data_IF_774757896385
#
_entry.id   IF_774757896385
#
_cell.length_a   1.000
_cell.length_b   1.000
_cell.length_c   1.000
_cell.angle_alpha   90.00
_cell.angle_beta   90.00
_cell.angle_gamma   90.00
#
_symmetry.space_group_name_H-M   'P 1'
#
loop_
_entity.id
_entity.type
_entity.pdbx_description
1 polymer ?
#
# COMPACT_ATOMS: atom_id res chain seq x y z
N UNK A 1 23.46 -8.06 10.61
CA UNK A 1 22.17 -9.36 10.05
C UNK A 1 20.49 -8.57 10.46
N UNK A 2 20.05 -7.10 9.99
CA UNK A 2 19.03 -6.73 10.31
C UNK A 2 17.73 -7.71 9.76
N UNK A 3 17.04 -8.36 10.44
CA UNK A 3 15.42 -9.05 10.05
C UNK A 3 14.66 -7.84 9.54
N UNK A 4 14.21 -8.09 8.51
CA UNK A 4 13.00 -6.87 8.19
C UNK A 4 11.08 -8.08 8.59
N UNK A 5 11.17 -7.03 9.84
CA UNK A 5 9.22 -7.72 10.01
C UNK A 5 8.83 -6.82 9.03
N UNK A 6 8.16 -8.03 8.57
CA UNK A 6 7.35 -8.26 7.30
C UNK A 6 6.00 -7.85 7.84
N UNK A 7 5.37 -6.00 8.56
CA UNK A 7 3.93 -5.95 8.97
C UNK A 7 2.52 -6.02 7.76
N UNK A 8 2.21 -7.69 8.24
CA UNK A 8 0.69 -7.61 7.16
C UNK A 8 -0.15 -7.23 7.67
N UNK A 9 -0.85 -6.24 7.09
CA UNK A 9 -1.92 -5.43 7.70
C UNK A 9 -2.92 -6.63 8.26
N UNK A 10 -4.13 -6.66 9.67
CA UNK A 10 -5.19 -6.88 9.30
C UNK A 10 -6.48 -6.75 9.00
N UNK A 11 -7.16 -7.98 8.57
CA UNK A 11 -7.80 -7.57 7.43
C UNK A 11 -9.52 -7.51 8.34
N UNK A 12 -9.31 -6.75 9.34
CA UNK A 12 -11.09 -6.57 10.07
C UNK A 12 -11.25 -5.31 10.31
N UNK A 13 -11.42 -4.45 10.29
CA UNK A 13 -11.40 -3.06 9.78
C UNK A 13 -12.09 -2.35 11.26
N UNK A 14 -11.42 -2.16 12.26
CA UNK A 14 -11.44 -1.70 13.99
C UNK A 14 -11.92 -0.07 13.29
N UNK A 15 -13.26 0.44 13.77
CA UNK A 15 -13.55 1.69 13.93
C UNK A 15 -12.92 2.78 14.50
N UNK A 16 -11.65 2.96 14.59
CA UNK A 16 -11.05 4.47 15.52
C UNK A 16 -9.75 4.89 14.67
N UNK A 17 -10.59 6.19 14.35
CA UNK A 17 -9.34 6.67 13.31
C UNK A 17 -8.44 7.38 14.43
N UNK A 18 -7.42 7.30 15.07
CA UNK A 18 -6.64 7.58 16.36
C UNK A 18 -5.75 8.86 15.06
N UNK A 19 -6.05 10.46 15.42
CA UNK A 19 -5.26 11.89 14.89
C UNK A 19 -3.54 11.38 14.95
N UNK A 20 -3.01 11.55 14.03
CA UNK A 20 -1.58 10.95 14.34
C UNK A 20 -0.65 12.45 15.00
N UNK A 21 -1.53 12.70 16.15
CA UNK A 21 -0.66 13.74 16.80
C UNK A 21 -0.35 13.74 18.11
N UNK A 22 -0.61 12.00 18.97
CA UNK A 22 -0.84 11.92 20.25
C UNK A 22 -0.10 11.07 20.51
N UNK A 23 1.13 10.69 19.82
CA UNK A 23 2.31 9.80 20.22
C UNK A 23 3.02 9.89 21.45
N UNK A 24 2.62 9.02 22.88
CA UNK A 24 3.53 9.03 23.73
C UNK A 24 2.72 9.58 25.18
N UNK A 25 1.37 9.30 25.13
CA UNK A 25 0.88 9.39 26.53
C UNK A 25 0.80 8.02 26.79
N UNK A 26 1.41 7.46 28.32
CA UNK A 26 0.87 6.00 28.22
C UNK A 26 -0.46 6.10 29.49
N UNK A 27 -1.15 5.34 29.17
CA UNK A 27 -2.45 5.41 29.74
C UNK A 27 -2.99 3.78 30.58
N UNK A 28 -3.66 4.33 31.01
CA UNK A 28 -4.02 2.80 32.30
C UNK A 28 -4.79 2.09 31.30
N UNK A 29 -5.00 1.00 31.05
CA UNK A 29 -5.66 0.14 30.50
C UNK A 29 -7.19 -0.35 31.57
N UNK A 30 -8.27 0.33 31.19
CA UNK A 30 -9.28 0.10 32.04
C UNK A 30 -9.75 -1.38 32.23
N UNK A 31 -9.04 -2.13 31.71
CA UNK A 31 -9.84 -3.08 31.62
C UNK A 31 -9.03 -4.60 32.60
N UNK A 32 -7.17 -4.15 32.62
CA UNK A 32 -6.34 -4.86 33.02
C UNK A 32 -5.32 -4.28 34.13
N UNK A 33 -5.69 -2.58 34.20
CA UNK A 33 -5.03 -2.01 34.97
C UNK A 33 -3.35 -1.54 35.08
N UNK A 34 -3.08 -2.02 33.89
CA UNK A 34 -1.97 -1.94 33.23
C UNK A 34 -1.18 -0.83 32.45
N UNK A 35 -0.36 0.33 32.85
CA UNK A 35 -0.01 1.60 31.80
C UNK A 35 0.41 0.43 30.65
N UNK A 36 -0.47 1.41 28.77
CA UNK A 36 0.19 0.43 27.92
C UNK A 36 0.47 2.15 26.54
N UNK A 37 1.24 1.73 26.84
CA UNK A 37 1.56 3.02 25.10
C UNK A 37 0.65 2.61 24.02
N UNK A 38 0.49 3.45 22.43
CA UNK A 38 -0.15 2.92 21.53
C UNK A 38 0.06 1.54 21.22
N UNK A 39 1.66 1.24 20.81
CA UNK A 39 2.29 0.12 20.49
C UNK A 39 1.44 -1.31 21.91
N UNK A 40 1.89 -1.31 22.60
CA UNK A 40 1.08 -2.46 23.09
C UNK A 40 0.07 -2.38 23.64
N UNK A 41 -0.71 -1.55 23.59
CA UNK A 41 -2.39 -1.59 23.29
C UNK A 41 -2.77 -2.63 22.44
N UNK A 42 -2.73 -2.76 21.57
CA UNK A 42 -2.75 -3.73 20.31
C UNK A 42 -2.32 -5.26 21.19
N UNK A 43 -1.66 -5.01 22.09
CA UNK A 43 -0.89 -6.71 22.46
C UNK A 43 -1.22 -6.88 24.07
N UNK A 44 -2.57 -6.04 24.52
CA UNK A 44 -3.01 -6.63 25.94
C UNK A 44 -4.13 -7.52 25.67
N UNK A 45 -4.27 -8.56 26.09
CA UNK A 45 -4.86 -9.90 26.31
C UNK A 45 -6.27 -9.85 26.52
N UNK A 46 -6.42 -8.81 27.67
CA UNK A 46 -7.56 -8.04 28.39
C UNK A 46 -8.51 -7.22 27.33
N UNK A 47 -7.94 -6.43 26.46
CA UNK A 47 -8.45 -5.86 25.44
C UNK A 47 -8.95 -6.45 24.26
N UNK A 48 -7.89 -7.28 23.76
CA UNK A 48 -8.19 -8.24 23.14
C UNK A 48 -9.15 -9.70 23.26
N UNK A 49 -9.57 -9.50 23.96
CA UNK A 49 -10.02 -10.77 24.91
C UNK A 49 -12.02 -10.57 24.53
N UNK A 50 -12.20 -11.36 23.70
CA UNK A 50 -13.47 -11.49 22.85
C UNK A 50 -14.50 -12.01 24.04
N UNK A 51 -15.01 -11.01 24.37
CA UNK A 51 -16.44 -11.56 25.19
C UNK A 51 -17.32 -13.14 24.15
N UNK A 52 -17.59 -14.19 24.35
CA UNK A 52 -18.30 -14.96 23.84
C UNK A 52 -20.14 -14.91 24.25
N UNK A 53 -20.31 -14.22 25.09
CA UNK A 53 -21.48 -14.18 25.38
C UNK A 53 -22.30 -13.10 24.84
N UNK A 54 -21.51 -11.65 24.97
CA UNK A 54 -21.82 -10.34 24.26
C UNK A 54 -21.31 -10.13 23.21
N UNK A 55 -20.14 -10.76 22.21
CA UNK A 55 -19.74 -10.63 20.93
C UNK A 55 -19.16 -9.16 21.27
N UNK A 56 -18.57 -8.73 22.26
CA UNK A 56 -17.65 -7.11 22.59
C UNK A 56 -16.59 -7.46 23.29
N UNK A 57 -15.23 -7.11 22.77
CA UNK A 57 -13.77 -7.28 23.30
C UNK A 57 -13.89 -5.78 24.47
N UNK A 58 -12.79 -6.65 25.34
CA UNK A 58 -12.57 -5.69 26.25
C UNK A 58 -12.88 -6.16 27.42
N UNK A 59 -13.48 -7.29 27.67
CA UNK A 59 -13.99 -8.11 28.83
C UNK A 59 -13.60 -9.85 28.68
N UNK A 60 -14.03 -10.35 29.78
CA UNK A 60 -13.98 -12.02 29.91
C UNK A 60 -15.37 -12.20 30.01
N UNK A 61 -16.08 -13.25 29.99
CA UNK A 61 -17.37 -13.62 29.77
C UNK A 61 -17.88 -13.86 31.48
N UNK A 62 -16.81 -14.03 32.35
CA UNK A 62 -17.51 -13.87 33.78
C UNK A 62 -17.25 -12.52 34.15
N UNK A 63 -17.05 -11.42 33.68
CA UNK A 63 -17.10 -10.26 33.66
C UNK A 63 -18.17 -9.33 33.04
N UNK A 64 -19.11 -10.41 32.14
CA UNK A 64 -20.22 -9.30 31.39
C UNK A 64 -21.19 -8.92 31.93
N UNK A 65 -21.24 -8.17 32.62
CA UNK A 65 -22.49 -7.42 32.69
C UNK A 65 -23.79 -7.15 32.03
N UNK A 66 -23.55 -7.69 30.84
CA UNK A 66 -24.48 -8.17 30.11
C UNK A 66 -25.07 -9.00 30.27
N UNK A 67 -26.37 -8.99 30.53
CA UNK A 67 -27.42 -9.96 31.41
C UNK A 67 -27.86 -9.74 29.85
N UNK A 68 -27.62 -10.47 29.00
CA UNK A 68 -28.86 -10.81 28.13
C UNK A 68 -30.14 -11.25 28.64
N UNK A 69 -30.91 -10.41 29.18
CA UNK A 69 -32.14 -10.69 29.17
C UNK A 69 -32.68 -11.27 27.95
N UNK A 70 -32.27 -12.98 27.89
CA UNK A 70 -32.52 -13.60 26.68
C UNK A 70 -34.50 -13.64 26.86
N UNK A 71 -35.02 -13.22 26.27
CA UNK A 71 -35.90 -13.65 25.32
C UNK A 71 -35.69 -14.92 25.26
N UNK A 72 -35.14 -15.86 25.86
CA UNK A 72 -35.81 -17.43 25.52
C UNK A 72 -37.14 -16.96 25.42
N UNK A 73 -37.65 -17.26 24.24
CA UNK A 73 -38.73 -18.33 24.56
C UNK A 73 -38.04 -19.34 24.57
N UNK A 74 -38.46 -19.71 26.46
CA UNK A 74 -38.32 -20.37 27.17
C UNK A 74 -38.72 -22.02 26.71
N UNK A 75 -37.86 -22.70 25.70
CA UNK A 75 -38.50 -24.28 25.13
C UNK A 75 -38.72 -24.61 26.85
N UNK A 76 -40.13 -25.32 26.56
CA UNK A 76 -40.18 -25.69 27.60
C UNK A 76 -39.63 -26.62 28.38
N UNK A 77 -38.86 -26.22 29.37
CA UNK A 77 -37.66 -26.78 29.84
C UNK A 77 -38.21 -28.45 29.83
N UNK A 78 -37.69 -29.48 29.59
CA UNK A 78 -38.11 -30.89 29.57
C UNK A 78 -38.07 -31.50 31.26
N UNK A 79 -39.92 -31.49 31.13
CA UNK A 79 -40.26 -31.93 32.46
C UNK A 79 -39.10 -33.03 33.27
N UNK A 80 -38.47 -33.18 34.37
CA UNK A 80 -37.40 -34.43 34.58
C UNK A 80 -38.46 -35.01 35.02
N UNK A 81 -38.40 -36.87 34.42
CA UNK A 81 -38.76 -37.74 34.54
C UNK A 81 -39.48 -38.22 35.66
N UNK A 82 -38.56 -37.75 36.83
CA UNK A 82 -39.23 -37.43 38.54
C UNK A 82 -40.24 -36.08 38.57
N UNK A 83 -40.76 -35.31 37.76
CA UNK A 83 -41.84 -34.06 37.99
C UNK A 83 -43.04 -34.70 36.99
N UNK A 84 -42.56 -35.74 36.15
CA UNK A 84 -43.29 -35.92 35.19
C UNK A 84 -44.22 -37.23 35.93
N UNK A 85 -43.61 -38.12 36.62
CA UNK A 85 -44.47 -38.74 37.69
C UNK A 85 -45.06 -38.36 38.60
N UNK A 86 -44.61 -37.33 39.29
CA UNK A 86 -45.27 -36.64 40.23
C UNK A 86 -46.32 -36.30 39.97
N UNK A 87 -46.99 -35.52 39.22
CA UNK A 87 -47.76 -34.74 38.20
C UNK A 87 -48.84 -35.65 38.03
N UNK A 88 -48.58 -37.41 37.41
CA UNK A 88 -49.50 -38.71 37.20
C UNK A 88 -50.09 -38.83 38.22
N UNK A 89 -49.26 -38.73 39.45
CA UNK A 89 -49.62 -39.64 40.97
C UNK A 89 -50.32 -38.68 41.23
N UNK A 90 -50.66 -37.69 40.90
CA UNK A 90 -51.46 -36.22 41.58
C UNK A 90 -52.32 -36.45 41.08
N UNK A 91 -52.36 -36.35 39.53
CA UNK A 91 -53.68 -36.49 38.83
C UNK A 91 -54.48 -38.10 38.99
N UNK A 92 -53.98 -38.76 39.44
CA UNK A 92 -54.89 -40.32 39.66
C UNK A 92 -55.22 -40.10 40.64
N UNK A 93 -54.53 -39.63 42.03
CA UNK A 93 -54.93 -39.13 43.36
C UNK A 93 -56.54 -38.59 43.50
N UNK A 94 -56.63 -37.47 42.61
CA UNK A 94 -57.61 -36.48 42.15
C UNK A 94 -58.40 -37.09 41.34
N UNK A 95 -58.51 -38.66 40.91
CA UNK A 95 -59.56 -39.17 39.75
C UNK A 95 -59.91 -40.10 41.09
N UNK A 96 -59.24 -40.64 41.18
CA UNK A 96 -59.94 -41.61 42.71
C UNK A 96 -60.93 -40.66 43.53
N UNK A 97 -60.33 -39.97 43.77
CA UNK A 97 -60.99 -38.78 45.12
C UNK A 97 -62.42 -38.18 44.28
N UNK A 98 -62.10 -38.24 42.98
CA UNK A 98 -63.44 -38.01 42.45
C UNK A 98 -64.38 -39.03 42.16
N UNK A 99 -64.10 -40.14 41.70
CA UNK A 99 -64.61 -41.63 42.01
C UNK A 99 -65.54 -41.56 43.07
N UNK A 100 -64.79 -41.70 44.20
CA UNK A 100 -65.13 -42.14 45.74
C UNK A 100 -65.69 -41.23 46.37
N UNK A 101 -65.62 -39.43 45.79
CA UNK A 101 -67.14 -38.77 46.20
C UNK A 101 -68.22 -38.96 45.50
N UNK A 102 -68.81 -40.06 45.82
CA UNK A 102 -70.47 -39.73 44.92
C UNK A 102 -71.54 -38.55 45.27
N UNK A 103 -71.38 -38.09 43.99
CA UNK A 103 -72.08 -36.99 44.01
C UNK A 103 -73.23 -36.82 45.36
N UNK A 104 -73.89 -36.17 45.80
CA UNK A 104 -75.05 -36.36 46.96
C UNK A 104 -76.05 -36.33 46.51
N UNK A 105 -76.37 -36.85 45.51
CA UNK A 105 -77.29 -37.34 44.45
C UNK A 105 -77.78 -38.04 43.61
N UNK A 106 -76.41 -39.02 44.21
CA UNK A 106 -76.63 -40.28 43.18
C UNK A 106 -77.53 -41.52 43.94
N UNK A 107 -77.81 -41.16 44.72
CA UNK A 107 -79.22 -41.82 45.53
C UNK A 107 -80.49 -41.14 45.74
N UNK A 108 -81.25 -40.35 44.66
CA UNK A 108 -82.54 -39.77 44.47
C UNK A 108 -82.75 -40.66 43.59
N UNK A 109 -83.59 -41.79 43.97
CA UNK A 109 -84.40 -42.54 42.99
C UNK A 109 -84.76 -41.67 42.00
N UNK A 110 -85.47 -41.78 40.87
CA UNK A 110 -85.95 -40.95 39.73
C UNK A 110 -87.15 -40.86 39.91
N UNK A 111 -88.02 -41.51 40.92
CA UNK A 111 -89.61 -41.15 41.16
C UNK A 111 -90.10 -39.63 41.51
N UNK A 112 -88.91 -39.39 42.63
CA UNK A 112 -89.70 -37.80 42.79
C UNK A 112 -89.25 -36.48 41.91
N UNK A 113 -88.10 -36.75 41.06
CA UNK A 113 -87.94 -35.83 40.35
C UNK A 113 -89.08 -35.51 39.27
N UNK A 114 -89.51 -36.63 38.45
CA UNK A 114 -90.53 -37.05 37.95
C UNK A 114 -91.52 -36.09 37.95
N UNK A 115 -92.04 -35.84 39.23
CA UNK A 115 -93.26 -35.02 39.48
C UNK A 115 -93.43 -33.71 39.40
N UNK A 116 -92.40 -33.27 39.18
CA UNK A 116 -91.85 -31.77 39.18
C UNK A 116 -91.91 -31.65 37.35
N UNK A 117 -91.43 -32.17 36.62
CA UNK A 117 -91.47 -32.27 34.87
C UNK A 117 -92.86 -32.00 34.67
N UNK A 118 -93.47 -31.19 35.00
CA UNK A 118 -95.07 -30.38 33.94
C UNK A 118 -94.58 -30.97 32.62
N UNK A 119 -95.39 -32.03 32.30
CA UNK A 119 -95.29 -32.10 30.87
C UNK A 119 -95.67 -31.13 29.98
N UNK A 120 -94.62 -29.80 29.78
CA UNK A 120 -95.05 -28.43 29.06
C UNK A 120 -94.68 -29.05 27.39
N UNK A 121 -95.72 -30.03 27.09
CA UNK A 121 -95.33 -30.02 25.88
C UNK A 121 -96.10 -29.22 24.69
N UNK A 122 -95.62 -28.03 24.69
CA UNK A 122 -95.86 -27.05 24.05
C UNK A 122 -94.94 -26.88 22.95
N UNK A 123 -95.05 -27.70 21.42
CA UNK A 123 -94.81 -28.00 20.28
C UNK A 123 -93.79 -26.55 19.65
N UNK A 124 -94.24 -25.76 20.38
CA UNK A 124 -94.14 -23.95 20.13
C UNK A 124 -92.50 -23.66 20.45
N UNK A 125 -92.35 -24.38 21.57
CA UNK A 125 -90.79 -24.43 22.70
C UNK A 125 -90.17 -24.43 21.80
N UNK A 126 -90.32 -26.06 21.29
CA UNK A 126 -89.66 -27.31 20.69
C UNK A 126 -88.89 -26.68 19.10
N UNK A 127 -89.61 -25.82 18.76
CA UNK A 127 -89.45 -25.04 17.35
C UNK A 127 -88.41 -23.92 17.72
N UNK A 128 -88.61 -23.20 18.66
CA UNK A 128 -88.07 -22.06 18.71
C UNK A 128 -86.58 -22.63 19.55
N UNK A 129 -86.56 -23.66 19.99
CA UNK A 129 -85.34 -24.57 20.62
C UNK A 129 -84.37 -25.19 19.04
N UNK A 130 -85.17 -25.78 18.25
CA UNK A 130 -84.72 -25.92 17.34
C UNK A 130 -84.20 -24.81 16.43
N UNK A 131 -84.86 -23.80 15.92
CA UNK A 131 -84.44 -22.47 15.15
C UNK A 131 -83.14 -21.91 15.77
N UNK A 132 -83.21 -22.04 17.27
CA UNK A 132 -81.96 -21.41 18.38
C UNK A 132 -81.08 -22.46 18.43
N UNK A 133 -80.90 -23.70 17.90
CA UNK A 133 -79.87 -25.01 18.03
C UNK A 133 -79.27 -24.62 16.42
N UNK A 134 -80.24 -24.68 15.61
CA UNK A 134 -79.72 -23.81 14.32
C UNK A 134 -78.35 -22.37 13.96
N UNK A 135 -79.45 -21.77 14.37
CA UNK A 135 -78.86 -20.72 14.53
C UNK A 135 -77.29 -20.18 15.06
N UNK A 136 -77.22 -21.10 15.99
CA UNK A 136 -76.09 -21.69 17.47
C UNK A 136 -75.08 -22.43 16.41
N UNK A 137 -75.55 -23.12 15.40
CA UNK A 137 -74.57 -24.33 14.61
C UNK A 137 -74.19 -23.14 13.38
N UNK A 138 -75.35 -22.41 13.14
CA UNK A 138 -74.31 -21.73 12.17
C UNK A 138 -73.35 -20.14 12.10
N UNK A 139 -73.89 -19.67 13.18
CA UNK A 139 -72.87 -18.87 14.43
C UNK A 139 -71.65 -19.90 14.71
N UNK A 140 -71.58 -20.96 15.15
CA UNK A 140 -70.26 -21.43 15.53
C UNK A 140 -68.94 -21.87 14.03
N UNK A 141 -70.07 -22.03 12.87
CA UNK A 141 -69.18 -22.45 11.52
C UNK A 141 -68.89 -20.87 11.20
N UNK A 142 -69.84 -19.77 11.01
CA UNK A 142 -68.89 -18.33 11.49
C UNK A 142 -67.84 -17.94 11.93
N UNK A 143 -67.62 -18.69 13.28
CA UNK A 143 -66.33 -18.26 14.40
C UNK A 143 -65.61 -18.99 13.58
N UNK A 144 -65.57 -20.46 13.00
CA UNK A 144 -64.80 -20.89 12.77
C UNK A 144 -64.52 -20.60 11.20
N UNK A 145 -65.05 -20.40 10.55
CA UNK A 145 -64.60 -19.16 9.28
C UNK A 145 -63.28 -18.46 9.72
N UNK A 146 -64.10 -17.18 10.47
CA UNK A 146 -63.23 -16.19 11.25
C UNK A 146 -61.76 -16.52 11.75
N UNK A 147 -62.11 -17.52 12.45
CA UNK A 147 -60.55 -18.18 13.18
C UNK A 147 -59.49 -18.77 12.23
N UNK A 148 -60.13 -19.22 10.95
CA UNK A 148 -59.20 -19.38 9.95
C UNK A 148 -58.77 -18.76 9.30
N UNK A 149 -59.66 -17.07 9.07
CA UNK A 149 -58.82 -15.87 8.41
C UNK A 149 -57.87 -15.27 9.24
N UNK A 150 -58.24 -15.34 10.03
CA UNK A 150 -57.55 -14.84 11.55
C UNK A 150 -56.33 -15.17 11.41
N UNK A 151 -55.82 -16.49 11.29
CA UNK A 151 -54.83 -17.60 10.93
C UNK A 151 -53.88 -17.02 9.95
N UNK A 152 -54.46 -17.10 8.63
CA UNK A 152 -53.89 -16.58 7.69
C UNK A 152 -53.54 -15.05 7.66
N UNK A 153 -54.20 -14.43 8.19
CA UNK A 153 -53.65 -12.63 8.23
C UNK A 153 -52.30 -12.67 9.38
N UNK A 154 -52.23 -13.23 10.21
CA UNK A 154 -51.46 -13.98 11.44
C UNK A 154 -50.02 -14.44 10.29
N UNK A 155 -49.91 -14.91 9.77
CA UNK A 155 -49.11 -15.58 8.81
C UNK A 155 -48.83 -14.51 7.47
N UNK A 156 -49.53 -13.60 7.06
CA UNK A 156 -48.92 -12.28 6.20
C UNK A 156 -48.67 -11.35 7.08
N UNK A 157 -48.93 -11.39 8.40
CA UNK A 157 -47.56 -10.34 8.92
C UNK A 157 -46.91 -10.66 9.13
N UNK A 158 -46.30 -12.38 9.42
CA UNK A 158 -45.45 -12.42 9.96
C UNK A 158 -44.05 -12.69 8.29
N UNK A 159 -44.95 -13.17 7.51
CA UNK A 159 -44.44 -12.74 5.94
C UNK A 159 -44.00 -11.30 5.26
N UNK A 160 -44.80 -10.50 6.02
CA UNK A 160 -44.67 -8.91 5.68
C UNK A 160 -43.39 -8.46 6.64
N UNK A 161 -43.18 -9.30 7.92
CA UNK A 161 -42.30 -8.89 9.18
C UNK A 161 -40.92 -9.03 8.28
N UNK A 162 -40.85 -10.36 7.85
CA UNK A 162 -39.79 -11.07 7.41
C UNK A 162 -38.76 -10.48 6.23
N UNK A 163 -40.01 -9.74 4.64
CA UNK A 163 -40.00 -8.92 3.70
C UNK A 163 -39.05 -7.65 4.48
N UNK A 164 -39.81 -6.68 5.03
CA UNK A 164 -39.05 -5.45 5.98
C UNK A 164 -37.50 -6.06 6.22
N UNK A 165 -37.84 -7.23 7.28
CA UNK A 165 -36.11 -7.19 8.13
C UNK A 165 -34.80 -7.59 6.39
N UNK A 166 -35.67 -7.92 5.51
CA UNK A 166 -34.61 -8.24 4.25
C UNK A 166 -34.25 -7.34 3.60
N UNK A 167 -35.53 -6.06 3.19
CA UNK A 167 -35.71 -4.98 2.75
C UNK A 167 -34.48 -4.59 3.59
N UNK A 168 -34.52 -4.13 4.65
CA UNK A 168 -33.33 -3.44 5.52
C UNK A 168 -32.17 -3.88 5.34
N UNK A 169 -31.64 -5.06 5.33
CA UNK A 169 -30.69 -5.88 5.11
C UNK A 169 -30.15 -5.21 3.67
N UNK A 170 -30.94 -5.33 2.63
CA UNK A 170 -30.50 -5.30 1.55
C UNK A 170 -30.30 -3.59 1.11
N UNK A 171 -30.99 -2.42 1.98
CA UNK A 171 -30.55 -0.73 1.84
C UNK A 171 -29.17 -1.30 2.59
N UNK A 172 -28.92 -1.73 3.48
CA UNK A 172 -27.65 -1.44 4.44
C UNK A 172 -26.46 -1.96 3.60
N UNK A 173 -26.52 -3.30 2.79
CA UNK A 173 -25.58 -3.58 1.84
C UNK A 173 -25.61 -2.56 0.89
N UNK A 174 -26.72 -1.89 0.27
CA UNK A 174 -26.55 -0.84 -0.36
C UNK A 174 -25.48 -0.01 -0.46
N UNK A 175 -26.10 0.42 1.50
CA UNK A 175 -25.10 1.75 1.64
C UNK A 175 -23.29 1.02 1.94
N UNK A 176 -23.23 0.31 2.07
CA UNK A 176 -21.68 -0.66 2.27
C UNK A 176 -21.25 -0.40 0.85
N UNK A 177 -22.00 -0.39 -0.37
CA UNK A 177 -21.23 -0.69 -1.33
C UNK A 177 -21.24 0.79 -2.09
N UNK A 178 -22.19 1.87 -1.66
CA UNK A 178 -21.46 3.44 -2.01
C UNK A 178 -20.57 3.70 -1.36
N UNK A 179 -20.05 3.21 0.36
CA UNK A 179 -18.92 3.67 1.02
C UNK A 179 -17.61 3.20 -0.20
N UNK A 180 -18.04 1.52 -0.31
CA UNK A 180 -16.62 1.19 -1.46
C UNK A 180 -16.82 1.94 -2.84
N UNK A 181 -17.71 2.38 -3.51
CA UNK A 181 -17.45 3.09 -4.57
C UNK A 181 -16.86 4.36 -4.48
N UNK A 182 -17.39 5.35 -3.35
CA UNK A 182 -16.96 6.38 -3.07
C UNK A 182 -15.15 6.05 -2.75
N UNK A 183 -14.71 5.33 -2.17
CA UNK A 183 -13.37 5.05 -1.89
C UNK A 183 -12.87 4.84 -3.12
N UNK A 184 -13.30 3.89 -3.95
CA UNK A 184 -12.80 3.65 -5.28
C UNK A 184 -12.72 4.97 -5.93
N UNK A 185 -13.61 5.72 -6.18
CA UNK A 185 -13.26 6.97 -6.47
C UNK A 185 -12.54 7.89 -5.85
N UNK A 186 -12.27 8.19 -4.99
CA UNK A 186 -11.27 8.66 -4.47
C UNK A 186 -9.20 8.06 -4.69
N UNK A 187 -9.53 7.02 -4.86
CA UNK A 187 -8.37 6.06 -5.10
C UNK A 187 -7.60 6.59 -6.69
N UNK A 188 -8.70 6.24 -7.24
CA UNK A 188 -9.17 6.57 -9.29
C UNK A 188 -8.53 8.26 -9.10
N UNK A 189 -9.09 9.21 -8.52
CA UNK A 189 -8.90 10.57 -8.59
C UNK A 189 -6.96 10.95 -7.94
N UNK A 190 -6.78 9.94 -6.84
CA UNK A 190 -5.23 10.18 -6.21
C UNK A 190 -4.17 9.66 -7.45
N UNK A 191 -4.72 8.17 -8.06
CA UNK A 191 -3.67 7.97 -8.98
C UNK A 191 -3.84 8.61 -10.39
N UNK A 192 -5.29 9.34 -10.87
CA UNK A 192 -4.66 10.20 -11.84
C UNK A 192 -4.09 11.65 -12.05
N UNK A 193 -3.88 11.86 -10.32
CA UNK A 193 -3.26 13.11 -9.77
C UNK A 193 -1.26 12.61 -9.94
N UNK A 194 -1.62 11.68 -9.74
CA UNK A 194 0.35 10.75 -9.87
C UNK A 194 0.37 10.98 -10.96
N UNK A 195 -0.57 10.48 -11.89
CA UNK A 195 -0.15 10.50 -13.10
C UNK A 195 0.52 11.12 -14.06
N UNK A 196 -0.60 12.62 -13.66
CA UNK A 196 0.09 13.72 -14.37
C UNK A 196 1.09 14.33 -13.76
N UNK A 197 1.38 13.82 -12.56
CA UNK A 197 2.86 14.61 -12.31
C UNK A 197 3.99 13.58 -12.72
N UNK A 198 3.29 12.64 -12.78
CA UNK A 198 5.09 11.85 -13.51
C UNK A 198 4.74 12.01 -14.94
N UNK A 199 3.86 12.42 -15.56
CA UNK A 199 4.29 13.31 -16.75
C UNK A 199 4.42 14.82 -17.14
N UNK A 200 4.18 15.17 -16.17
CA UNK A 200 5.38 16.83 -16.37
C UNK A 200 6.86 16.47 -15.86
N UNK A 201 6.77 15.62 -14.78
CA UNK A 201 8.28 15.03 -14.64
C UNK A 201 9.37 14.50 -16.21
N UNK A 202 8.34 13.38 -16.95
CA UNK A 202 8.77 12.76 -18.16
C UNK A 202 9.39 14.28 -19.36
N UNK A 203 8.33 15.14 -19.40
CA UNK A 203 8.61 16.44 -20.39
C UNK A 203 10.06 17.07 -19.64
N UNK A 204 10.20 17.52 -18.82
CA UNK A 204 11.15 18.24 -17.97
C UNK A 204 12.42 17.17 -17.94
N UNK A 205 12.23 16.22 -17.94
CA UNK A 205 13.68 15.29 -17.96
C UNK A 205 14.22 15.05 -19.23
N UNK A 206 12.77 15.22 -20.45
CA UNK A 206 13.29 15.19 -22.07
C UNK A 206 13.88 16.61 -22.22
N UNK A 207 13.33 17.25 -22.04
CA UNK A 207 13.81 18.91 -22.42
C UNK A 207 15.44 18.95 -21.62
N UNK A 208 16.05 18.80 -20.47
CA UNK A 208 17.10 18.59 -19.84
C UNK A 208 17.99 17.72 -20.80
N UNK A 209 17.59 16.44 -20.85
CA UNK A 209 17.86 15.96 -21.90
C UNK A 209 18.34 16.39 -23.47
N UNK A 210 17.46 16.51 -23.91
CA UNK A 210 18.30 17.52 -25.41
C UNK A 210 18.70 18.59 -25.74
N UNK A 211 18.81 19.97 -23.87
CA UNK A 211 19.63 20.43 -23.53
C UNK A 211 21.30 20.03 -23.58
N UNK A 212 21.15 19.07 -22.74
CA UNK A 212 22.28 17.93 -22.57
C UNK A 212 23.33 17.35 -23.82
N UNK A 213 21.84 17.30 -25.32
CA UNK A 213 22.57 16.80 -25.85
C UNK A 213 23.44 17.58 -27.20
N UNK A 214 22.33 18.58 -26.86
CA UNK A 214 22.67 20.20 -27.45
C UNK A 214 23.75 20.50 -27.23
N UNK A 215 24.25 20.80 -26.05
CA UNK A 215 25.80 21.20 -25.01
C UNK A 215 26.86 19.69 -25.31
N UNK A 216 26.85 18.37 -25.12
CA UNK A 216 27.86 17.67 -26.47
C UNK A 216 27.83 17.97 -27.43
N UNK A 217 26.83 18.62 -28.47
CA UNK A 217 27.34 18.43 -30.25
C UNK A 217 28.39 19.86 -30.21
N UNK A 218 27.79 20.76 -29.58
CA UNK A 218 28.42 22.15 -29.17
C UNK A 218 30.10 21.68 -28.88
N UNK A 219 30.15 21.54 -27.69
CA UNK A 219 31.75 20.56 -27.48
C UNK A 219 32.24 20.01 -28.11
N UNK A 220 31.51 18.93 -28.57
CA UNK A 220 32.19 17.95 -30.21
C UNK A 220 32.50 19.18 -30.91
N UNK A 221 31.98 19.93 -31.57
CA UNK A 221 32.32 21.16 -32.67
C UNK A 221 33.99 22.15 -32.40
N UNK A 222 33.88 22.17 -30.73
CA UNK A 222 34.86 23.05 -30.19
C UNK A 222 36.08 22.25 -30.05
N UNK A 223 35.94 21.20 -29.77
CA UNK A 223 37.36 20.12 -30.04
C UNK A 223 37.65 19.97 -31.13
N UNK A 224 36.87 19.64 -32.34
CA UNK A 224 37.28 19.26 -33.36
C UNK A 224 38.24 20.57 -33.93
N UNK A 225 37.71 21.87 -33.68
CA UNK A 225 37.82 23.58 -34.00
C UNK A 225 39.47 23.08 -33.45
N UNK A 226 39.63 23.36 -32.24
CA UNK A 226 40.95 22.83 -31.55
C UNK A 226 42.11 21.89 -32.11
N UNK A 227 41.37 20.98 -32.50
CA UNK A 227 42.55 19.93 -33.39
C UNK A 227 42.77 20.20 -34.85
N UNK A 228 41.78 21.02 -34.95
CA UNK A 228 42.38 21.37 -36.45
C UNK A 228 43.42 22.64 -36.20
N UNK A 229 43.32 23.50 -35.11
CA UNK A 229 44.01 24.31 -34.82
C UNK A 229 45.16 23.91 -34.43
N UNK A 230 45.58 22.93 -33.41
CA UNK A 230 46.60 22.19 -33.35
C UNK A 230 47.55 22.10 -34.10
N UNK A 231 46.93 20.82 -34.98
CA UNK A 231 47.15 20.00 -36.42
C UNK A 231 48.12 21.32 -37.53
N UNK A 232 47.27 22.46 -37.55
CA UNK A 232 47.70 23.84 -38.49
C UNK A 232 49.33 24.13 -37.73
N UNK A 233 48.88 24.40 -36.48
CA UNK A 233 50.19 24.62 -35.62
C UNK A 233 51.36 23.80 -35.72
N UNK A 234 51.29 22.37 -35.61
CA UNK A 234 52.01 21.42 -35.89
C UNK A 234 52.91 21.61 -37.37
N UNK A 235 51.80 21.76 -38.42
CA UNK A 235 52.26 21.43 -39.93
C UNK A 235 53.33 22.84 -40.06
N UNK A 236 52.37 24.04 -39.49
CA UNK A 236 53.74 25.19 -39.72
C UNK A 236 54.84 25.21 -38.79
N UNK A 237 55.02 24.57 -37.78
CA UNK A 237 56.48 24.02 -36.95
C UNK A 237 57.23 22.89 -37.43
N UNK A 238 56.30 22.06 -38.45
CA UNK A 238 57.31 20.74 -39.20
C UNK A 238 57.58 21.74 -40.26
N UNK A 239 57.14 22.58 -41.30
CA UNK A 239 57.66 23.71 -42.27
C UNK A 239 58.97 24.66 -41.75
N UNK A 240 58.72 24.95 -40.51
CA UNK A 240 59.99 25.90 -40.19
C UNK A 240 61.13 25.02 -39.71
N UNK A 241 61.05 23.85 -39.28
CA UNK A 241 62.53 22.86 -38.90
C UNK A 241 62.61 22.36 -40.25
N UNK A 242 61.93 22.18 -41.72
CA UNK A 242 62.37 21.60 -42.91
C UNK A 242 62.98 22.80 -43.28
N UNK A 243 62.57 23.76 -43.41
CA UNK A 243 63.56 25.41 -43.63
C UNK A 243 64.85 25.14 -43.02
N UNK A 244 64.89 24.86 -42.19
CA UNK A 244 66.55 24.81 -40.99
C UNK A 244 67.30 24.15 -41.44
N UNK A 245 66.56 22.60 -41.89
CA UNK A 245 67.48 21.56 -42.38
C UNK A 245 67.72 21.99 -43.73
N UNK A 246 67.23 22.50 -44.15
CA UNK A 246 67.61 23.00 -45.63
C UNK A 246 68.90 24.13 -45.67
N UNK A 247 68.41 24.86 -45.10
CA UNK A 247 69.48 26.02 -44.25
C UNK A 247 70.71 25.31 -44.51
N UNK A 248 71.21 24.84 -43.29
CA UNK A 248 71.48 23.72 -42.47
C UNK A 248 72.75 22.84 -43.59
N UNK A 249 71.83 22.45 -44.36
CA UNK A 249 72.89 22.00 -45.69
C UNK A 249 73.18 22.80 -46.63
N UNK A 250 72.85 23.75 -47.13
CA UNK A 250 73.05 24.62 -47.79
C UNK A 250 74.39 25.32 -47.07
N UNK A 251 74.88 25.42 -45.93
CA UNK A 251 75.74 26.23 -44.90
C UNK A 251 76.74 25.33 -44.89
N UNK A 252 76.46 23.50 -44.82
CA UNK A 252 77.38 23.06 -44.58
C UNK A 252 78.25 22.82 -46.17
N UNK A 253 77.83 22.62 -47.14
CA UNK A 253 78.48 23.23 -49.19
C UNK A 253 78.87 24.33 -48.94
N UNK A 254 78.33 25.28 -48.61
CA UNK A 254 79.23 26.71 -48.65
C UNK A 254 80.41 26.65 -47.88
N UNK A 255 80.83 25.80 -46.30
CA UNK A 255 81.78 25.64 -45.70
C UNK A 255 82.69 24.58 -46.44
N UNK A 256 82.52 23.57 -47.19
CA UNK A 256 83.22 22.61 -47.86
C UNK A 256 83.98 23.33 -49.16
N UNK A 257 83.39 24.34 -49.87
CA UNK A 257 83.80 24.76 -50.48
C UNK A 257 84.59 25.80 -50.33
N UNK A 258 84.78 26.49 -49.08
CA UNK A 258 85.58 27.96 -49.09
C UNK A 258 87.14 26.36 -48.29
N UNK A 259 86.65 25.47 -47.69
CA UNK A 259 87.75 24.82 -47.33
C UNK A 259 88.18 23.72 -48.54
N UNK A 260 87.94 23.51 -49.62
CA UNK A 260 88.40 23.14 -51.03
C UNK A 260 89.43 24.24 -51.65
N UNK A 261 88.75 25.70 -51.55
CA UNK A 261 89.83 26.88 -52.13
C UNK A 261 90.90 27.36 -50.93
N UNK A 262 90.94 26.87 -49.81
CA UNK A 262 91.58 26.90 -48.77
C UNK A 262 93.08 25.72 -49.12
N UNK A 263 92.47 24.64 -49.29
CA UNK A 263 93.65 23.63 -49.59
C UNK A 263 94.38 23.94 -50.45
N UNK A 264 94.34 24.89 -51.37
CA UNK A 264 95.34 25.06 -52.97
C UNK A 264 96.28 26.15 -52.28
N UNK A 265 96.17 27.08 -50.70
CA UNK A 265 97.41 27.66 -50.30
C UNK A 265 98.08 27.43 -49.33
N UNK A 266 98.84 26.82 -48.95
CA UNK A 266 100.05 26.17 -48.09
C UNK A 266 99.57 25.78 -47.06
N UNK A 267 99.93 24.51 -46.48
CA UNK A 267 99.64 23.78 -45.58
C UNK A 267 100.79 24.18 -44.42
N UNK A 268 100.23 25.08 -43.72
CA UNK A 268 100.77 25.80 -42.33
C UNK A 268 99.35 26.25 -41.48
N UNK A 269 98.95 25.54 -40.51
CA UNK A 269 98.11 25.93 -39.56
C UNK A 269 96.64 25.07 -38.71
N UNK A 270 96.86 23.69 -39.39
CA UNK A 270 95.93 22.86 -38.86
C UNK A 270 96.02 22.41 -37.22
N UNK A 271 96.65 23.31 -36.39
CA UNK A 271 96.66 22.98 -34.95
C UNK A 271 95.41 24.35 -34.06
N UNK A 272 95.44 25.06 -35.01
CA UNK A 272 95.15 26.50 -33.90
C UNK A 272 93.48 26.54 -33.65
N UNK A 273 92.75 25.29 -34.51
CA UNK A 273 91.52 25.96 -34.54
C UNK A 273 90.55 25.02 -34.20
N UNK A 274 90.83 23.38 -33.83
CA UNK A 274 90.07 22.85 -33.63
C UNK A 274 89.67 22.89 -32.16
N UNK A 275 89.82 23.67 -31.37
CA UNK A 275 89.74 23.80 -29.90
C UNK A 275 88.86 25.22 -29.65
N UNK A 276 88.83 25.66 -30.62
CA UNK A 276 87.49 27.05 -30.54
C UNK A 276 86.30 26.18 -31.07
N UNK A 277 85.94 25.58 -31.70
CA UNK A 277 84.93 25.00 -32.28
C UNK A 277 83.56 24.09 -31.20
N UNK A 278 84.13 23.76 -30.00
CA UNK A 278 83.98 22.76 -28.78
C UNK A 278 83.33 23.70 -27.80
N UNK A 279 83.22 24.58 -27.54
CA UNK A 279 82.97 25.87 -26.62
C UNK A 279 81.30 26.23 -27.45
N UNK A 280 81.21 26.47 -28.55
CA UNK A 280 80.37 27.26 -29.03
C UNK A 280 78.92 26.03 -29.19
N UNK A 281 79.08 25.14 -29.49
CA UNK A 281 77.90 24.00 -29.60
C UNK A 281 76.97 24.40 -28.96
N UNK A 282 77.28 24.50 -27.63
CA UNK A 282 76.31 24.07 -26.48
C UNK A 282 75.68 25.75 -25.87
N UNK A 283 76.44 26.80 -26.30
CA UNK A 283 75.49 28.08 -25.73
C UNK A 283 74.99 28.91 -26.99
N UNK A 284 75.12 28.51 -28.34
CA UNK A 284 74.51 29.35 -29.20
C UNK A 284 73.46 28.51 -29.84
N UNK A 285 73.04 27.55 -29.39
CA UNK A 285 72.14 27.38 -29.87
C UNK A 285 70.92 27.39 -29.20
N UNK A 286 70.86 27.19 -27.73
CA UNK A 286 69.79 27.89 -26.91
C UNK A 286 69.24 29.05 -27.28
N UNK A 287 70.35 30.18 -27.61
CA UNK A 287 70.33 31.81 -27.67
C UNK A 287 68.99 32.44 -28.85
N UNK A 288 69.02 30.94 -30.11
CA UNK A 288 68.35 31.30 -31.22
C UNK A 288 66.79 30.48 -31.17
N UNK A 289 66.36 29.89 -30.29
CA UNK A 289 65.24 29.73 -29.67
C UNK A 289 64.74 30.63 -29.89
N UNK A 290 63.16 30.89 -30.46
CA UNK A 290 62.23 31.91 -30.49
C UNK A 290 61.56 32.40 -28.75
N UNK A 291 61.66 33.40 -28.58
CA UNK A 291 61.07 33.60 -27.09
C UNK A 291 59.34 32.91 -26.58
N UNK A 292 58.68 32.52 -27.71
CA UNK A 292 57.28 32.07 -27.58
C UNK A 292 57.64 31.01 -27.23
N UNK A 293 59.23 30.14 -27.74
CA UNK A 293 59.08 28.97 -28.11
C UNK A 293 58.86 28.39 -26.36
N UNK A 294 60.11 29.37 -25.81
CA UNK A 294 60.57 29.26 -24.32
C UNK A 294 59.44 30.08 -23.34
N UNK A 295 58.22 30.87 -23.80
CA UNK A 295 57.43 30.55 -23.02
C UNK A 295 56.26 29.61 -23.02
N UNK A 296 56.19 29.01 -24.20
CA UNK A 296 55.10 27.95 -24.43
C UNK A 296 55.85 26.49 -23.38
N UNK A 297 57.26 26.21 -23.38
CA UNK A 297 57.59 25.30 -22.55
C UNK A 297 57.23 25.54 -21.10
N UNK A 298 57.54 26.96 -20.63
CA UNK A 298 57.34 27.69 -18.73
C UNK A 298 55.73 27.59 -18.80
N UNK A 299 54.81 27.38 -19.43
CA UNK A 299 53.58 27.40 -19.66
C UNK A 299 53.11 25.88 -19.37
N UNK A 300 53.40 25.47 -19.84
CA UNK A 300 52.69 23.66 -20.39
C UNK A 300 53.65 23.04 -18.96
N UNK A 301 54.31 23.59 -18.40
CA UNK A 301 55.03 22.87 -16.72
C UNK A 301 53.67 23.27 -15.38
N UNK A 302 52.46 23.34 -15.86
CA UNK A 302 51.46 23.28 -14.65
C UNK A 302 50.95 21.25 -14.65
N UNK A 303 50.89 20.94 -13.56
CA UNK A 303 51.03 19.44 -13.40
C UNK A 303 49.45 18.94 -13.36
N UNK A 304 48.35 19.82 -14.84
CA UNK A 304 46.90 18.51 -14.95
C UNK A 304 47.06 18.30 -16.09
N UNK A 305 47.86 17.97 -17.04
CA UNK A 305 48.00 17.05 -18.54
C UNK A 305 49.49 16.02 -18.65
N UNK A 306 49.66 15.11 -17.19
CA UNK A 306 50.50 14.48 -17.13
C UNK A 306 50.63 13.24 -18.47
N UNK A 307 49.98 12.94 -19.31
CA UNK A 307 50.37 11.88 -20.24
C UNK A 307 50.40 12.26 -21.74
N UNK A 308 50.34 13.72 -22.06
CA UNK A 308 50.30 14.03 -23.35
C UNK A 308 51.56 14.61 -23.52
N UNK A 309 52.22 15.56 -22.82
CA UNK A 309 53.60 16.27 -22.38
C UNK A 309 54.61 15.61 -22.70
N UNK A 310 54.21 14.13 -21.57
CA UNK A 310 55.62 13.36 -21.78
C UNK A 310 55.68 12.65 -22.74
N UNK A 311 54.99 12.45 -23.82
CA UNK A 311 54.85 12.20 -24.87
C UNK A 311 55.96 12.48 -25.93
N UNK A 312 55.56 14.02 -25.95
CA UNK A 312 56.04 15.03 -26.78
C UNK A 312 57.81 15.30 -26.23
N UNK A 313 57.68 15.41 -25.28
CA UNK A 313 59.21 15.84 -25.04
C UNK A 313 60.25 14.71 -25.07
N UNK A 314 59.57 13.23 -25.02
CA UNK A 314 60.61 12.24 -25.48
C UNK A 314 60.89 12.11 -27.06
N UNK A 315 59.69 12.25 -27.88
CA UNK A 315 59.79 12.60 -29.67
C UNK A 315 60.62 13.48 -29.46
N UNK A 316 61.06 15.02 -28.84
CA UNK A 316 61.53 16.07 -29.22
C UNK A 316 63.08 15.56 -28.93
N UNK A 317 63.37 14.54 -28.00
CA UNK A 317 64.66 14.09 -27.46
C UNK A 317 65.39 13.20 -28.46
N UNK A 318 64.67 11.97 -28.74
CA UNK A 318 64.86 11.24 -29.73
C UNK A 318 65.27 12.31 -31.53
N UNK A 319 64.92 13.54 -31.47
CA UNK A 319 65.42 13.83 -32.57
C UNK A 319 66.23 15.15 -32.64
N UNK A 320 66.64 15.57 -31.28
CA UNK A 320 68.33 15.56 -31.12
C UNK A 320 69.33 15.14 -30.54
N UNK A 321 69.23 13.82 -30.45
CA UNK A 321 70.07 12.64 -30.49
C UNK A 321 70.42 11.92 -32.03
#
# INVERSE_FOLDING_TARGET
MEGSWNYQPCRNGHPFPMRKADTCLDFLCKYCGKTLNVFTYHQCYAVNAYCYKCRHHGHFARMCNFHVKSCEIRKPKKKSKSKIQRDSDRMKMFIEKKQMSQFPFQGLEDKEISSFTCSVQDESVKQHLNKLKESNRNFIKEISILKCENLKLDTVVKDNMILRNNLDKVNLERLEHGRIIQKIEHELAEHASRTENFEKKIVRLKEENLNLTNARQRLTMEFKNTDMHYNRILNDMEGEIQKLREENVNSRHEIQHLDIKHSNRGVRSTLAICSRWQFAATSSAWRKIPTTIKKFIRQTRRPSLGGVVANITRKIWTICD
#
